data_IF_929338955658
#
_entry.id   IF_929338955658
#
_cell.length_a   1.000
_cell.length_b   1.000
_cell.length_c   1.000
_cell.angle_alpha   90.00
_cell.angle_beta   90.00
_cell.angle_gamma   90.00
#
_symmetry.space_group_name_H-M   'P 1'
#
loop_
_entity.id
_entity.type
_entity.pdbx_description
1 polymer ?
#
# COMPACT_ATOMS: atom_id res chain seq x y z
N UNK A 1 24.05 -12.91 3.12
CA UNK A 1 22.54 -12.22 2.69
C UNK A 1 21.61 -12.31 4.08
N UNK A 2 20.79 -11.98 3.99
CA UNK A 2 19.51 -11.63 5.31
C UNK A 2 18.07 -12.18 5.01
N UNK A 3 17.72 -12.92 5.47
CA UNK A 3 16.00 -13.27 5.44
C UNK A 3 15.59 -12.74 6.64
N UNK A 4 14.74 -12.04 6.95
CA UNK A 4 13.62 -11.22 7.74
C UNK A 4 12.31 -12.13 7.78
N UNK A 5 11.23 -11.60 8.74
CA UNK A 5 10.46 -11.50 8.74
C UNK A 5 9.67 -10.68 8.64
N UNK A 6 8.36 -10.31 8.10
CA UNK A 6 7.63 -9.04 8.60
C UNK A 6 6.01 -10.09 8.84
N UNK A 7 4.98 -8.47 9.22
CA UNK A 7 3.80 -8.93 10.24
C UNK A 7 2.82 -8.61 8.64
N UNK A 8 1.54 -9.56 8.69
CA UNK A 8 0.55 -9.36 7.83
C UNK A 8 0.25 -7.51 7.71
N UNK A 9 0.41 -7.15 9.10
CA UNK A 9 -0.09 -5.70 9.00
C UNK A 9 1.47 -5.19 8.02
N UNK A 10 2.57 -4.89 8.30
CA UNK A 10 3.78 -4.14 7.72
C UNK A 10 3.72 -5.03 6.83
N UNK A 11 2.81 -5.92 5.81
CA UNK A 11 2.76 -6.15 4.29
C UNK A 11 1.45 -5.26 3.53
N UNK A 12 0.39 -5.48 4.23
CA UNK A 12 -1.00 -4.55 4.44
C UNK A 12 -0.42 -3.49 3.92
N UNK A 13 0.58 -2.77 5.18
CA UNK A 13 0.67 -1.14 4.76
C UNK A 13 1.57 -0.94 3.82
N UNK A 14 2.80 -1.89 3.58
CA UNK A 14 3.42 -1.78 2.38
C UNK A 14 2.63 -1.74 0.96
N UNK A 15 1.65 -2.37 0.63
CA UNK A 15 1.30 -2.29 -0.32
C UNK A 15 -0.01 -1.40 -0.33
N UNK A 16 -0.81 -1.08 0.75
CA UNK A 16 -1.35 0.64 0.96
C UNK A 16 -0.63 1.54 0.36
N UNK A 17 0.82 1.86 1.09
CA UNK A 17 1.63 2.53 0.20
C UNK A 17 2.04 2.71 -1.02
N UNK A 18 2.20 1.30 -1.74
CA UNK A 18 2.52 1.31 -3.01
C UNK A 18 1.74 1.74 -3.64
N UNK A 19 0.31 1.69 -3.36
CA UNK A 19 -1.02 1.90 -4.07
C UNK A 19 -1.38 3.21 -3.97
N UNK A 20 -1.05 4.46 -2.79
CA UNK A 20 -1.59 5.73 -2.47
C UNK A 20 -0.61 6.77 -3.31
N UNK A 21 0.65 5.98 -3.24
CA UNK A 21 1.86 7.02 -3.71
C UNK A 21 2.63 6.85 -4.92
N UNK A 22 2.31 5.62 -5.30
CA UNK A 22 3.46 4.97 -6.57
C UNK A 22 2.29 4.51 -7.65
N UNK A 23 0.90 4.57 -7.33
CA UNK A 23 0.39 4.16 -8.16
C UNK A 23 0.17 2.72 -8.44
N UNK A 24 1.40 1.89 -7.53
CA UNK A 24 1.14 0.18 -8.18
C UNK A 24 0.37 -0.65 -7.30
N UNK A 25 0.00 -1.40 -7.87
CA UNK A 25 -1.00 -1.86 -6.72
C UNK A 25 -0.67 -3.60 -7.22
N UNK A 26 0.01 -4.45 -6.32
CA UNK A 26 0.91 -5.10 -6.36
C UNK A 26 -0.30 -6.13 -5.26
N UNK A 27 -0.19 -7.58 -5.27
CA UNK A 27 -0.52 -8.75 -4.41
C UNK A 27 0.31 -8.23 -3.03
N UNK A 28 -0.59 -9.01 -2.06
CA UNK A 28 -0.05 -9.04 -0.92
C UNK A 28 1.53 -9.59 -0.80
N UNK A 29 1.85 -10.49 -1.30
CA UNK A 29 3.04 -11.34 -1.15
C UNK A 29 4.14 -10.53 -2.10
N UNK A 30 3.92 -9.78 -2.83
CA UNK A 30 4.44 -8.91 -3.62
C UNK A 30 4.96 -7.89 -2.88
N UNK A 31 4.57 -7.09 -1.90
CA UNK A 31 4.92 -6.27 -0.69
C UNK A 31 5.45 -6.77 -0.04
N UNK A 32 5.53 -7.64 0.69
CA UNK A 32 6.84 -8.40 1.50
C UNK A 32 8.05 -7.51 1.56
N UNK A 33 8.46 -7.68 -0.15
CA UNK A 33 9.67 -7.06 -0.15
C UNK A 33 9.95 -5.62 -0.01
N UNK A 34 8.98 -4.73 -0.10
CA UNK A 34 8.55 -3.74 0.38
C UNK A 34 8.88 -3.44 2.06
N UNK A 35 7.77 -3.92 2.24
CA UNK A 35 7.82 -4.16 3.96
C UNK A 35 8.85 -4.28 4.78
N UNK A 36 10.19 -5.49 4.15
CA UNK A 36 11.13 -5.62 4.69
C UNK A 36 12.07 -4.48 4.08
N UNK A 37 11.68 -4.10 3.29
CA UNK A 37 13.08 -2.83 3.19
C UNK A 37 12.77 -1.64 3.78
N UNK A 38 11.81 -1.03 4.25
CA UNK A 38 10.81 -0.52 5.06
C UNK A 38 11.27 -0.36 6.71
N UNK A 39 10.99 -1.72 6.89
CA UNK A 39 11.55 -2.49 8.16
C UNK A 39 12.91 -2.36 8.46
N UNK A 40 13.84 -2.54 7.64
CA UNK A 40 15.26 -2.19 7.97
C UNK A 40 15.70 -0.75 7.61
N UNK A 41 15.37 -0.38 6.66
CA UNK A 41 15.28 1.16 6.93
C UNK A 41 14.78 2.19 8.61
N UNK A 42 13.96 1.58 8.72
CA UNK A 42 13.40 2.14 10.60
C UNK A 42 14.78 2.20 11.35
N UNK A 43 14.98 0.76 10.89
CA UNK A 43 15.90 0.37 12.42
C UNK A 43 17.60 0.76 11.89
N UNK A 44 17.67 1.72 10.83
CA UNK A 44 18.98 1.95 10.56
C UNK A 44 19.73 1.05 9.83
N UNK A 45 19.02 0.18 9.48
CA UNK A 45 20.06 -1.01 8.98
C UNK A 45 20.77 -0.91 7.21
N UNK A 46 20.14 -0.14 6.67
CA UNK A 46 20.12 0.71 4.79
C UNK A 46 20.97 1.78 5.52
N UNK A 47 21.99 1.41 4.58
CA UNK A 47 22.95 3.43 4.70
C UNK A 47 22.03 3.70 3.78
N UNK A 48 22.25 5.21 3.84
CA UNK A 48 21.57 6.59 3.02
C UNK A 48 22.16 6.72 2.02
N UNK A 49 21.44 6.77 0.61
CA UNK A 49 21.55 6.98 -0.57
C UNK A 49 22.06 5.62 -0.86
N UNK A 50 21.53 4.23 -0.62
CA UNK A 50 22.03 2.89 -1.20
C UNK A 50 20.50 2.82 -2.02
N UNK A 51 21.29 1.91 -3.31
CA UNK A 51 20.16 1.90 -4.27
C UNK A 51 19.58 0.41 -3.93
N UNK A 52 18.03 0.42 -4.01
CA UNK A 52 17.52 -1.12 -3.48
C UNK A 52 16.41 -1.46 -4.90
N UNK A 53 16.30 -2.64 -4.93
CA UNK A 53 14.90 -3.25 -6.25
C UNK A 53 14.67 -4.13 -5.35
N UNK A 54 12.99 -3.53 -5.30
CA UNK A 54 12.11 -4.93 -4.91
C UNK A 54 11.43 -5.06 -6.19
N UNK A 55 11.42 -6.75 -6.05
CA UNK A 55 10.73 -7.46 -7.22
C UNK A 55 9.34 -7.85 -6.92
N UNK A 56 8.22 -7.24 -7.27
CA UNK A 56 6.72 -7.27 -6.81
C UNK A 56 6.26 -8.69 -8.31
N UNK A 57 6.34 -9.69 -7.67
CA UNK A 57 6.10 -11.31 -7.67
C UNK A 57 4.44 -11.32 -8.84
N UNK A 58 3.67 -9.83 -8.40
CA UNK A 58 1.96 -10.56 -8.85
C UNK A 58 1.29 -8.99 -8.88
N UNK A 59 0.52 -8.90 -9.54
CA UNK A 59 -0.43 -7.67 -9.60
C UNK A 59 -1.42 -8.24 -8.55
N UNK A 60 -1.78 -7.13 -7.80
CA UNK A 60 -2.99 -7.24 -7.18
C UNK A 60 -4.50 -7.27 -7.94
N UNK A 61 -4.59 -7.20 -8.90
CA UNK A 61 -5.98 -7.80 -9.48
C UNK A 61 -6.30 -9.54 -9.71
N UNK A 62 -5.19 -10.21 -9.31
CA UNK A 62 -5.68 -11.44 -8.86
C UNK A 62 -6.18 -11.48 -8.12
N UNK A 63 -7.07 -10.98 -6.53
CA UNK A 63 -7.74 -11.06 -5.75
C UNK A 63 -8.44 -9.49 -5.49
N UNK A 64 -9.43 -9.39 -5.95
CA UNK A 64 -10.22 -8.25 -6.81
C UNK A 64 -11.17 -8.18 -5.20
N UNK A 65 -11.72 -9.43 -4.73
CA UNK A 65 -12.81 -9.20 -3.56
C UNK A 65 -12.02 -8.78 -2.27
N UNK A 66 -10.38 -9.09 -2.01
CA UNK A 66 -9.74 -8.65 -1.14
C UNK A 66 -9.31 -6.80 -0.64
N UNK A 67 -9.22 -6.68 -1.90
CA UNK A 67 -9.21 -5.04 -2.45
C UNK A 67 -10.64 -4.40 -1.87
N UNK A 68 -11.51 -5.15 -2.55
CA UNK A 68 -12.67 -4.58 -2.34
C UNK A 68 -13.43 -4.46 -0.83
N UNK A 69 -13.10 -5.80 -0.36
CA UNK A 69 -13.42 -5.77 1.26
C UNK A 69 -12.51 -4.46 2.31
N UNK A 70 -11.55 -4.45 1.95
CA UNK A 70 -10.71 -3.47 2.65
C UNK A 70 -10.92 -1.82 2.09
N UNK A 71 -11.66 -1.87 0.84
CA UNK A 71 -12.24 -0.26 0.47
C UNK A 71 -13.14 0.44 1.73
N UNK A 72 -13.18 2.05 2.05
CA UNK A 72 -13.59 1.98 3.19
C UNK A 72 -14.90 2.28 1.84
N UNK A 73 -16.46 2.72 2.81
CA UNK A 73 -17.98 2.50 1.88
C UNK A 73 -17.74 4.34 1.76
N UNK A 74 -17.97 4.61 0.38
CA UNK A 74 -18.22 5.93 -0.09
C UNK A 74 -19.12 7.10 0.98
N UNK A 75 -18.91 8.15 1.07
CA UNK A 75 -19.70 9.20 1.70
C UNK A 75 -21.18 9.28 1.31
N UNK A 76 -22.15 9.14 1.21
CA UNK A 76 -23.55 9.48 0.15
C UNK A 76 -24.00 10.44 0.92
N UNK A 77 -24.38 11.24 -0.36
CA UNK A 77 -24.79 12.83 -0.33
C UNK A 77 -25.90 12.76 -1.43
N UNK A 78 -26.84 13.92 -1.08
CA UNK A 78 -27.57 14.09 -1.69
C UNK A 78 -27.60 14.52 -3.34
N UNK A 79 -28.07 14.30 -4.79
CA UNK A 79 -27.93 14.61 -6.07
C UNK A 79 -27.14 16.15 -6.08
N UNK A 80 -26.87 16.60 -4.62
CA UNK A 80 -26.61 18.32 -5.01
C UNK A 80 -25.46 18.79 -5.07
N UNK A 81 -25.38 19.89 -6.20
CA UNK A 81 -23.64 20.34 -6.33
C UNK A 81 -22.36 20.87 -4.81
N UNK A 82 -23.72 21.38 -4.13
CA UNK A 82 -23.08 21.80 -2.63
C UNK A 82 -23.18 20.67 -1.92
N UNK A 83 -23.64 19.80 -1.66
CA UNK A 83 -23.17 18.51 -0.68
C UNK A 83 -22.00 17.73 -1.72
N UNK A 84 -21.81 17.82 -2.56
CA UNK A 84 -20.66 17.27 -3.34
C UNK A 84 -19.89 17.79 -2.82
N UNK A 85 -19.09 19.12 -3.01
CA UNK A 85 -18.15 20.24 -3.04
C UNK A 85 -17.97 19.74 -1.07
N UNK A 86 -19.24 20.31 -0.51
CA UNK A 86 -18.71 20.23 1.10
C UNK A 86 -17.76 19.10 1.83
N UNK A 87 -18.38 17.81 1.16
CA UNK A 87 -17.61 16.42 1.53
C UNK A 87 -16.43 16.68 0.80
N UNK A 88 -15.99 16.64 -0.25
CA UNK A 88 -14.91 16.83 -0.81
C UNK A 88 -13.75 18.32 -0.53
N UNK A 89 -14.57 19.22 0.38
CA UNK A 89 -14.02 20.20 0.84
C UNK A 89 -13.21 21.01 -0.37
N UNK A 90 -13.76 21.13 -1.31
CA UNK A 90 -13.31 22.30 -2.52
C UNK A 90 -14.20 23.51 -2.29
#
# INVERSE_FOLDING_TARGET
>A
GLIEAVSDDEILSAQRLLAQTEGIFCEPASAASVAGVLKLAGQGRIPPRTRIVCVLTGSGLKDPDAALAAAPRPTEVAPDLSEIEGVLGW
#
